data_IF_441473554287
#
_entry.id   IF_441473554287
#
_cell.length_a   1.000
_cell.length_b   1.000
_cell.length_c   1.000
_cell.angle_alpha   90.00
_cell.angle_beta   90.00
_cell.angle_gamma   90.00
#
_symmetry.space_group_name_H-M   'P 1'
#
loop_
_entity.id
_entity.type
_entity.pdbx_description
1 polymer ?
#
# COMPACT_ATOMS: atom_id res chain seq x y z
N UNK A 1 -10.58 -14.46 -2.20
CA UNK A 1 -10.22 -15.12 -0.74
C UNK A 1 -10.40 -13.90 0.61
N UNK A 2 -11.12 -13.86 1.47
CA UNK A 2 -11.06 -12.85 2.39
C UNK A 2 -10.46 -13.03 4.05
N UNK A 3 -9.83 -12.28 4.24
CA UNK A 3 -9.24 -12.49 5.34
C UNK A 3 -9.74 -11.83 7.11
N UNK A 4 -9.28 -12.29 8.42
CA UNK A 4 -9.50 -11.04 9.23
C UNK A 4 -9.35 -9.69 9.08
N UNK A 5 -8.14 -10.06 8.72
CA UNK A 5 -7.58 -7.96 8.37
C UNK A 5 -7.28 -7.93 6.98
N UNK A 6 -7.18 -6.60 6.37
CA UNK A 6 -7.29 -6.09 5.36
C UNK A 6 -5.98 -7.04 4.49
N UNK A 7 -4.50 -7.17 5.29
CA UNK A 7 -3.49 -7.63 4.96
C UNK A 7 -3.66 -9.02 4.88
N UNK A 8 -4.30 -9.64 5.59
CA UNK A 8 -4.59 -11.28 5.43
C UNK A 8 -5.69 -11.60 3.72
N UNK A 9 -5.89 -10.72 3.85
CA UNK A 9 -6.78 -10.67 2.49
C UNK A 9 -5.96 -10.37 1.12
N UNK A 10 -5.22 -9.63 1.09
CA UNK A 10 -3.98 -9.11 0.29
C UNK A 10 -2.98 -10.67 0.38
N UNK A 11 -2.96 -11.09 1.46
CA UNK A 11 -1.99 -12.30 1.73
C UNK A 11 -2.71 -13.40 0.70
N UNK A 12 -3.52 -13.61 0.97
CA UNK A 12 -4.69 -14.64 0.47
C UNK A 12 -4.48 -14.32 -1.29
N UNK A 13 -5.16 -13.01 -1.62
CA UNK A 13 -4.62 -12.78 -3.01
C UNK A 13 -3.63 -13.02 -3.64
N UNK A 14 -2.51 -12.60 -2.82
CA UNK A 14 -0.85 -12.73 -3.46
C UNK A 14 -0.26 -14.44 -3.30
N UNK A 15 -1.19 -15.10 -2.41
CA UNK A 15 -0.61 -16.96 -2.45
C UNK A 15 -1.70 -17.20 -4.01
N UNK A 16 -2.97 -16.84 -4.08
CA UNK A 16 -3.58 -17.58 -4.97
C UNK A 16 -2.99 -16.95 -6.58
N UNK A 17 -2.02 -15.70 -6.94
CA UNK A 17 -2.00 -15.30 -7.87
C UNK A 17 -0.52 -15.78 -8.16
N UNK A 18 0.28 -16.81 -7.51
CA UNK A 18 1.34 -17.78 -7.80
C UNK A 18 1.17 -18.21 -8.87
N UNK A 19 -0.11 -18.75 -8.83
CA UNK A 19 -0.74 -20.00 -10.13
C UNK A 19 -0.31 -19.43 -11.32
N UNK A 20 -0.09 -17.88 -11.35
CA UNK A 20 0.18 -16.89 -12.78
C UNK A 20 1.92 -16.69 -13.10
N UNK A 21 2.21 -17.89 -13.64
CA UNK A 21 3.91 -17.56 -13.85
C UNK A 21 4.08 -16.56 -13.97
N UNK A 22 3.77 -15.57 -14.64
CA UNK A 22 3.95 -14.85 -15.57
C UNK A 22 3.64 -13.01 -15.18
N UNK A 23 2.97 -13.28 -13.43
CA UNK A 23 2.53 -12.01 -12.74
C UNK A 23 4.08 -11.43 -12.49
N UNK A 24 4.29 -10.18 -12.81
CA UNK A 24 5.70 -9.50 -12.38
C UNK A 24 5.01 -8.62 -11.49
N UNK A 25 3.86 -7.46 -11.32
CA UNK A 25 3.43 -6.68 -10.82
C UNK A 25 1.79 -6.95 -10.45
N UNK A 26 1.48 -6.42 -9.27
CA UNK A 26 0.33 -6.66 -8.58
C UNK A 26 -0.20 -4.92 -8.22
N UNK A 27 -1.19 -4.58 -8.25
CA UNK A 27 -2.22 -3.67 -8.28
C UNK A 27 -3.08 -4.37 -7.12
N UNK A 28 -2.90 -3.59 -5.64
CA UNK A 28 -3.80 -3.96 -4.49
C UNK A 28 -4.54 -2.37 -4.81
N UNK A 29 -6.51 -2.65 -5.16
CA UNK A 29 -7.11 -1.12 -4.73
C UNK A 29 -8.59 -2.02 -3.85
N UNK A 30 -8.79 -1.06 -2.91
CA UNK A 30 -9.98 -1.04 -1.97
C UNK A 30 -11.49 -1.12 -2.95
N UNK A 31 -12.13 -2.36 -2.71
CA UNK A 31 -13.12 -2.25 -3.52
C UNK A 31 -14.27 -1.02 -2.80
N UNK A 32 -14.23 -0.07 -2.23
CA UNK A 32 -14.92 0.72 -1.27
C UNK A 32 -14.40 2.16 -2.31
N UNK A 33 -14.29 1.89 -3.59
CA UNK A 33 -13.81 3.09 -4.18
C UNK A 33 -13.83 3.05 -5.66
N UNK A 34 -14.93 2.56 -5.92
CA UNK A 34 -15.53 2.33 -7.13
C UNK A 34 -15.28 2.92 -8.45
N UNK A 35 -14.70 4.34 -7.94
CA UNK A 35 -14.35 5.67 -9.48
C UNK A 35 -12.42 5.19 -9.63
N UNK A 36 -12.17 4.52 -9.76
CA UNK A 36 -10.74 4.22 -10.27
C UNK A 36 -10.65 3.88 -11.95
N UNK A 37 -9.79 4.65 -12.25
CA UNK A 37 -9.42 4.85 -13.75
C UNK A 37 -8.86 3.87 -14.61
N UNK A 38 -8.37 3.43 -15.50
CA UNK A 38 -7.53 2.78 -16.38
C UNK A 38 -6.39 3.23 -16.07
N UNK A 39 -6.45 4.78 -16.48
CA UNK A 39 -5.52 5.62 -16.33
C UNK A 39 -4.26 5.81 -15.36
N UNK A 40 -5.12 5.39 -14.01
CA UNK A 40 -4.61 5.79 -12.80
C UNK A 40 -3.75 4.53 -12.18
N UNK A 41 -3.94 3.53 -13.14
CA UNK A 41 -3.87 2.07 -12.84
C UNK A 41 -2.53 2.45 -13.71
N UNK A 42 -2.85 2.82 -14.56
CA UNK A 42 -1.47 2.71 -15.95
C UNK A 42 -0.58 3.35 -15.48
N UNK A 43 -0.53 4.59 -14.86
CA UNK A 43 0.15 5.30 -14.58
C UNK A 43 1.02 5.01 -13.41
N UNK A 44 0.20 4.35 -12.39
CA UNK A 44 1.14 3.65 -11.25
C UNK A 44 1.53 2.10 -11.60
N UNK A 45 1.55 1.77 -12.64
CA UNK A 45 1.96 0.73 -12.94
C UNK A 45 3.38 0.67 -14.01
N UNK A 46 3.32 1.97 -14.85
CA UNK A 46 4.33 2.60 -15.59
C UNK A 46 5.75 3.36 -14.45
N UNK A 47 4.91 3.52 -13.57
CA UNK A 47 6.46 4.27 -12.54
C UNK A 47 7.42 3.24 -12.08
N UNK A 48 6.76 1.70 -11.63
CA UNK A 48 7.47 0.92 -11.02
C UNK A 48 8.99 0.83 -11.88
N UNK A 49 8.98 1.25 -12.52
CA UNK A 49 10.27 0.69 -13.19
C UNK A 49 11.59 1.13 -12.45
N UNK A 50 10.95 2.33 -11.67
CA UNK A 50 12.48 3.08 -10.80
C UNK A 50 12.32 2.36 -9.21
N UNK A 51 11.51 1.71 -8.93
CA UNK A 51 11.20 0.91 -7.31
C UNK A 51 10.36 0.24 -7.45
N UNK A 52 10.73 -0.41 -6.28
CA UNK A 52 9.50 -2.30 -5.76
C UNK A 52 7.77 -1.70 -5.43
N UNK A 53 7.74 -0.38 -5.34
CA UNK A 53 6.20 -0.63 -5.21
C UNK A 53 6.49 1.07 -5.27
N UNK A 54 4.51 1.90 -5.72
CA UNK A 54 4.63 2.90 -6.26
C UNK A 54 2.94 3.35 -5.57
N UNK A 55 2.80 3.87 -4.62
CA UNK A 55 1.90 4.41 -3.94
C UNK A 55 0.77 5.93 -4.79
N UNK A 56 -0.23 5.96 -4.78
CA UNK A 56 -1.08 7.48 -4.99
C UNK A 56 -1.77 7.56 -4.28
N UNK A 57 -1.69 9.32 -4.11
CA UNK A 57 -1.97 9.94 -2.97
C UNK A 57 -2.37 11.18 -3.69
N UNK A 58 -3.01 11.82 -2.40
CA UNK A 58 -3.38 13.40 -2.91
C UNK A 58 -2.76 14.26 -1.62
N UNK A 59 -2.13 16.08 -1.71
CA UNK A 59 -2.02 16.79 -1.01
C UNK A 59 -3.37 16.55 0.56
N UNK A 60 -2.23 16.50 1.73
CA UNK A 60 -3.50 16.76 2.80
C UNK A 60 -3.26 18.26 2.99
N UNK A 61 -5.39 18.39 3.35
CA UNK A 61 -5.74 19.74 2.99
C UNK A 61 -5.89 19.71 4.85
N UNK A 62 -6.48 19.01 5.43
CA UNK A 62 -6.04 19.29 6.84
C UNK A 62 -4.79 19.32 7.29
N UNK A 63 -4.72 19.83 8.81
CA UNK A 63 -3.42 20.48 9.42
C UNK A 63 -3.10 18.64 9.95
N UNK A 64 -1.99 18.20 9.74
CA UNK A 64 -1.71 16.45 10.57
C UNK A 64 -0.81 17.28 12.06
N UNK A 65 -1.43 16.94 13.21
CA UNK A 65 -0.69 16.56 14.26
C UNK A 65 -0.40 15.76 14.62
N UNK A 66 1.30 15.45 15.08
CA UNK A 66 1.32 14.11 16.28
C UNK A 66 1.58 14.49 17.49
N UNK A 67 0.54 13.27 17.74
CA UNK A 67 0.31 13.65 18.85
C UNK A 67 0.34 12.66 20.23
N UNK A 68 1.42 12.66 21.13
CA UNK A 68 1.27 11.56 22.40
C UNK A 68 1.08 12.08 23.78
N UNK A 69 0.69 11.29 24.61
CA UNK A 69 -0.33 11.44 25.58
C UNK A 69 -1.08 12.35 25.67
N UNK A 70 -1.54 12.37 24.67
CA UNK A 70 -2.77 13.64 24.40
C UNK A 70 -2.51 15.56 23.95
N UNK A 71 -0.82 15.60 23.81
CA UNK A 71 -0.01 16.71 24.29
C UNK A 71 0.52 16.56 22.77
N UNK A 72 0.23 17.70 21.53
CA UNK A 72 0.73 17.94 20.56
C UNK A 72 2.40 17.56 20.85
N UNK A 73 3.36 17.15 19.89
CA UNK A 73 4.87 16.78 19.72
C UNK A 73 5.10 17.68 18.72
N UNK A 74 4.06 17.46 17.80
CA UNK A 74 5.04 18.33 16.13
C UNK A 74 3.77 18.28 15.13
N UNK A 75 3.94 19.25 14.49
CA UNK A 75 3.14 19.53 13.51
C UNK A 75 3.85 19.63 11.95
N UNK A 76 3.67 18.36 11.22
CA UNK A 76 4.22 18.23 9.86
C UNK A 76 4.25 18.98 8.74
N UNK A 77 5.09 19.73 8.32
CA UNK A 77 5.20 20.36 6.72
C UNK A 77 4.13 20.09 6.16
N UNK A 78 2.71 20.58 6.18
CA UNK A 78 1.65 20.50 4.98
C UNK A 78 2.39 20.17 3.60
N UNK A 79 3.18 20.99 3.42
CA UNK A 79 3.86 20.76 1.63
C UNK A 79 4.16 19.27 1.51
N UNK A 80 4.92 18.86 2.27
CA UNK A 80 5.55 17.39 2.62
C UNK A 80 4.84 16.58 2.85
N UNK A 81 3.23 16.48 3.28
CA UNK A 81 2.21 15.69 3.87
C UNK A 81 1.45 15.38 2.95
N UNK A 82 0.95 13.91 2.68
CA UNK A 82 -0.19 13.55 1.24
C UNK A 82 -0.65 12.25 1.94
N UNK A 83 -2.00 12.33 2.03
CA UNK A 83 -3.31 11.18 1.94
C UNK A 83 -2.70 10.31 1.03
N UNK A 84 -2.13 8.91 1.46
CA UNK A 84 -1.85 8.02 0.52
C UNK A 84 -3.64 7.24 0.35
N UNK A 85 -3.38 6.74 -1.33
CA UNK A 85 -4.90 6.09 -1.53
C UNK A 85 -4.69 4.80 -2.41
N UNK A 86 -5.70 3.96 -3.03
CA UNK A 86 -5.59 2.96 -3.58
C UNK A 86 -5.63 3.41 -5.42
N UNK A 87 -5.34 2.82 -5.82
CA UNK A 87 -4.37 1.27 -6.11
C UNK A 87 -3.02 1.80 -5.59
N UNK A 88 -2.58 1.11 -5.52
CA UNK A 88 -0.76 0.77 -5.29
C UNK A 88 -0.64 -0.70 -5.85
N UNK A 89 0.70 0.37 -6.45
CA UNK A 89 1.19 -1.08 -7.47
C UNK A 89 2.48 -1.35 -7.05
N UNK A 90 2.88 -2.67 -6.87
CA UNK A 90 4.37 -3.08 -6.80
C UNK A 90 4.70 -4.18 -7.76
N UNK A 91 5.97 -4.51 -7.24
CA UNK A 91 6.48 -5.69 -7.83
C UNK A 91 6.16 -6.96 -7.17
N UNK A 92 5.48 -8.06 -7.86
CA UNK A 92 5.28 -9.47 -6.85
C UNK A 92 5.83 -9.74 -5.72
N UNK A 93 6.96 -10.14 -6.57
CA UNK A 93 8.18 -11.21 -5.28
C UNK A 93 8.24 -10.04 -4.31
N UNK A 94 8.63 -8.87 -4.57
CA UNK A 94 9.11 -8.12 -2.99
C UNK A 94 7.62 -7.78 -2.08
N UNK A 95 6.79 -8.08 -3.09
CA UNK A 95 5.60 -7.32 -1.88
C UNK A 95 5.12 -8.89 -1.19
N UNK A 96 5.60 -9.92 -2.17
CA UNK A 96 4.84 -11.41 -1.06
C UNK A 96 6.07 -11.52 0.21
N UNK A 97 7.27 -11.16 -0.33
CA UNK A 97 8.30 -11.12 1.01
C UNK A 97 7.82 -10.06 1.95
N UNK A 98 7.61 -9.33 1.66
CA UNK A 98 7.33 -8.09 2.42
C UNK A 98 6.10 -8.51 3.47
N UNK A 99 5.29 -9.65 3.00
CA UNK A 99 3.66 -10.10 3.85
C UNK A 99 4.43 -10.91 4.47
N UNK A 100 4.93 -12.18 4.18
CA UNK A 100 5.93 -13.22 4.67
C UNK A 100 6.82 -12.87 5.80
N UNK A 101 7.21 -11.82 5.96
CA UNK A 101 7.90 -11.09 6.85
C UNK A 101 6.97 -10.91 8.12
N UNK A 102 6.08 -9.81 7.40
CA UNK A 102 5.43 -8.86 8.05
C UNK A 102 4.59 -10.27 9.18
N UNK A 103 4.01 -11.51 8.33
CA UNK A 103 3.42 -12.41 9.24
C UNK A 103 4.34 -13.25 9.64
N UNK A 104 5.36 -13.43 10.01
CA UNK A 104 6.53 -14.03 10.25
C UNK A 104 6.95 -13.38 11.95
N UNK A 105 6.73 -11.41 12.02
CA UNK A 105 6.85 -10.97 13.37
C UNK A 105 5.30 -10.69 13.80
N UNK A 106 4.18 -10.80 13.33
CA UNK A 106 3.27 -11.06 13.72
C UNK A 106 2.72 -9.17 13.70
N UNK A 107 3.59 -8.41 12.51
CA UNK A 107 3.16 -6.98 12.31
C UNK A 107 2.36 -6.51 11.28
N UNK A 108 1.39 -5.66 11.66
CA UNK A 108 0.40 -5.49 10.63
C UNK A 108 0.16 -3.66 10.46
N UNK A 109 0.29 -3.89 9.29
CA UNK A 109 0.80 -2.34 8.31
C UNK A 109 -0.76 -1.81 8.15
N UNK A 110 -0.88 -0.64 8.37
CA UNK A 110 -2.18 0.13 7.64
C UNK A 110 -2.64 0.16 6.43
N UNK A 111 -1.61 -0.04 5.68
CA UNK A 111 -1.41 -0.41 4.00
C UNK A 111 0.00 -1.06 3.83
N UNK A 112 0.11 -1.79 2.38
CA UNK A 112 0.74 -2.40 1.97
C UNK A 112 1.97 -2.17 1.09
N UNK A 113 2.58 -0.61 1.46
CA UNK A 113 2.95 0.43 1.04
C UNK A 113 3.68 0.28 3.23
N UNK A 114 3.76 0.79 3.79
CA UNK A 114 4.54 0.02 5.17
C UNK A 114 4.81 -0.80 5.64
N UNK A 115 4.51 -2.46 4.84
CA UNK A 115 5.26 -3.57 4.44
C UNK A 115 6.32 -3.41 4.29
N UNK A 116 6.32 -2.55 2.66
CA UNK A 116 7.65 -2.52 1.94
C UNK A 116 8.93 -1.91 2.29
N UNK A 117 8.59 -0.66 3.51
CA UNK A 117 9.45 0.22 3.43
C UNK A 117 9.94 -0.60 4.73
N UNK A 118 9.93 -2.08 5.35
CA UNK A 118 10.70 -2.55 6.57
C UNK A 118 11.49 -3.41 5.50
#
# INVERSE_FOLDING_TARGET
>A
MGGAERQDSVYNGLQAAREFEQAKVVVVHDGARPLVTPRLIDDAIVNLVECDGVVVGIPAKDTIKLVDDGFVIETPDRSKTWQVQTPQAFLFEPLLRAHEKARAEGFYGTDDSMLMER
#
